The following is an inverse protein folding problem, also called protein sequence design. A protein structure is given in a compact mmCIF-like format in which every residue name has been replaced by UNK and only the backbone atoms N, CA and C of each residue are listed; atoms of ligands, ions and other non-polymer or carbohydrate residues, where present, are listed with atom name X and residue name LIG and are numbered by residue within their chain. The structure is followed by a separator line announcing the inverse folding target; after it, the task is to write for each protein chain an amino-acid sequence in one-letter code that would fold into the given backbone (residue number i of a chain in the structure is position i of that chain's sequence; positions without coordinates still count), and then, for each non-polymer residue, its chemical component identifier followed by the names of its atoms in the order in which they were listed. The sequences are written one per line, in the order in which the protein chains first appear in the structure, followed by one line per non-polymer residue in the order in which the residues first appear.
data_IF_227331005121
#
_entry.id   IF_227331005121
#
_cell.length_a   1.000
_cell.length_b   1.000
_cell.length_c   1.000
_cell.angle_alpha   90.00
_cell.angle_beta   90.00
_cell.angle_gamma   90.00
#
_symmetry.space_group_name_H-M   'P 1'
#
loop_
_entity.id
_entity.type
_entity.pdbx_description
1 polymer ?
#
# COMPACT_ATOMS: atom_id res chain seq x y z
N UNK A 1 7.11 2.26 -14.99
CA UNK A 1 8.22 3.21 -14.43
C UNK A 1 9.09 2.59 -14.02
N UNK A 2 10.38 2.25 -14.21
CA UNK A 2 11.88 1.80 -14.01
C UNK A 2 12.53 2.26 -12.92
N UNK A 3 12.00 2.37 -11.55
CA UNK A 3 12.83 3.14 -10.44
C UNK A 3 14.15 2.85 -10.00
N UNK A 4 14.78 3.79 -10.84
CA UNK A 4 16.69 3.69 -10.95
C UNK A 4 16.95 3.96 -9.73
N UNK A 5 16.89 4.39 -8.59
CA UNK A 5 16.82 4.46 -6.84
C UNK A 5 16.12 4.08 -5.72
N UNK A 6 16.34 3.27 -5.11
CA UNK A 6 15.39 1.96 -4.19
C UNK A 6 15.50 3.50 -3.08
N UNK A 7 16.22 4.40 -3.22
CA UNK A 7 15.76 5.45 -2.25
C UNK A 7 14.67 6.44 -2.00
N UNK A 8 14.68 6.56 -3.38
CA UNK A 8 13.78 7.53 -4.44
C UNK A 8 12.39 6.35 -4.50
N UNK A 9 12.43 5.36 -4.73
CA UNK A 9 11.03 4.62 -4.55
C UNK A 9 10.64 4.77 -3.20
N UNK A 10 11.24 4.60 -2.23
CA UNK A 10 10.43 4.71 -0.75
C UNK A 10 10.08 5.88 -0.27
N UNK A 11 10.82 7.14 -1.10
CA UNK A 11 10.17 8.30 -0.68
C UNK A 11 8.68 8.70 -1.64
N UNK A 12 8.57 7.88 -2.46
CA UNK A 12 7.24 8.16 -3.29
C UNK A 12 6.30 7.39 -2.63
N UNK A 13 6.51 6.16 -1.98
CA UNK A 13 5.60 5.73 -1.19
C UNK A 13 5.56 6.01 -0.04
N UNK A 14 6.40 6.39 0.65
CA UNK A 14 6.28 7.39 2.20
C UNK A 14 5.30 8.61 1.69
N UNK A 15 5.59 9.50 0.17
CA UNK A 15 4.93 10.88 -0.16
C UNK A 15 2.91 9.91 -0.45
N UNK A 16 2.71 9.18 -0.66
CA UNK A 16 1.52 8.48 -0.80
C UNK A 16 0.79 8.05 0.57
N UNK A 17 1.48 7.23 1.19
CA UNK A 17 1.04 7.02 2.96
C UNK A 17 0.69 8.54 3.48
N UNK A 18 1.64 9.34 2.65
CA UNK A 18 1.20 10.98 3.22
C UNK A 18 -0.29 11.44 3.32
N UNK A 19 -0.55 11.16 2.31
CA UNK A 19 -1.92 11.32 1.14
C UNK A 19 -3.07 10.70 1.73
N UNK A 20 -2.83 9.12 1.96
CA UNK A 20 -3.48 8.80 2.95
C UNK A 20 -3.85 9.09 4.47
N UNK A 21 -2.92 9.59 5.08
CA UNK A 21 -3.28 10.29 6.46
C UNK A 21 -4.01 11.52 6.58
N UNK A 22 -3.94 12.25 5.11
CA UNK A 22 -4.33 13.84 5.08
C UNK A 22 -5.97 13.45 4.69
N UNK A 23 -5.91 12.06 3.71
CA UNK A 23 -7.33 12.21 3.27
C UNK A 23 -8.61 11.64 4.62
N UNK A 24 -7.82 10.55 5.39
CA UNK A 24 -8.01 10.25 6.87
C UNK A 24 -8.45 11.42 7.75
N UNK A 25 -7.93 12.00 7.94
CA UNK A 25 -7.84 13.61 8.43
C UNK A 25 -8.86 14.37 8.40
N UNK A 26 -9.07 14.59 7.01
CA UNK A 26 -10.41 15.22 6.19
C UNK A 26 -11.18 14.53 6.64
N UNK A 27 -11.62 13.21 6.46
CA UNK A 27 -12.74 12.52 6.22
C UNK A 27 -13.40 12.55 7.71
N UNK A 28 -11.93 12.49 9.18
CA UNK A 28 -12.55 12.59 10.16
C UNK A 28 -13.45 14.37 10.62
N UNK A 29 -12.51 15.12 9.91
CA UNK A 29 -13.20 16.27 10.19
C UNK A 29 -14.57 16.88 9.41
N UNK A 30 -15.04 15.95 8.90
CA UNK A 30 -16.20 15.59 7.83
C UNK A 30 -16.20 16.49 6.74
N UNK A 31 -14.56 16.95 6.06
CA UNK A 31 -14.41 17.51 4.72
C UNK A 31 -14.25 16.19 3.73
N UNK A 32 -15.00 15.93 2.82
CA UNK A 32 -15.35 14.95 1.49
C UNK A 32 -14.40 15.58 0.27
N UNK A 33 -13.44 15.22 0.45
CA UNK A 33 -12.80 15.97 -0.49
C UNK A 33 -13.56 15.98 -2.21
N UNK A 34 -13.36 16.72 -2.39
CA UNK A 34 -13.98 16.83 -4.20
C UNK A 34 -12.89 16.02 -4.62
N UNK A 35 -11.40 15.81 -4.11
CA UNK A 35 -10.56 14.85 -5.16
C UNK A 35 -10.77 13.13 -5.13
N UNK A 36 -12.08 12.69 -4.46
CA UNK A 36 -12.81 11.07 -4.68
C UNK A 36 -13.72 11.61 -5.62
N UNK A 37 -14.43 12.54 -6.46
CA UNK A 37 -15.54 12.60 -7.11
C UNK A 37 -15.24 12.35 -8.51
N UNK A 38 -13.50 12.38 -9.00
CA UNK A 38 -13.18 11.50 -10.10
C UNK A 38 -12.46 10.66 -10.02
N UNK A 39 -12.14 9.98 -8.98
CA UNK A 39 -11.52 8.83 -8.82
C UNK A 39 -11.76 7.73 -8.96
N UNK A 40 -11.28 7.05 -10.26
CA UNK A 40 -11.58 5.52 -10.87
C UNK A 40 -11.25 4.42 -10.43
N UNK A 41 -11.62 3.39 -9.85
CA UNK A 41 -11.46 2.27 -9.45
C UNK A 41 -11.12 1.18 -10.71
N UNK A 42 -9.93 0.49 -10.74
CA UNK A 42 -9.29 -0.44 -11.53
C UNK A 42 -8.99 -1.45 -10.86
N UNK A 43 -9.26 -2.67 -11.55
CA UNK A 43 -8.67 -3.98 -11.30
C UNK A 43 -7.68 -4.18 -10.42
N UNK A 44 -6.97 -4.43 -9.59
CA UNK A 44 -5.71 -5.07 -9.01
C UNK A 44 -5.27 -6.09 -9.00
N UNK A 45 -4.81 -6.95 -9.67
CA UNK A 45 -4.46 -8.47 -9.45
C UNK A 45 -3.09 -8.64 -8.03
N UNK A 46 -3.93 -9.46 -7.56
CA UNK A 46 -3.20 -9.94 -6.12
C UNK A 46 -2.31 -11.11 -6.49
N UNK A 47 -1.20 -10.89 -6.37
CA UNK A 47 0.17 -12.24 -6.48
C UNK A 47 0.38 -12.69 -5.62
N UNK A 48 -0.59 -12.26 -4.00
CA UNK A 48 0.20 -12.77 -3.09
C UNK A 48 1.22 -13.65 -2.43
N UNK A 49 2.52 -12.71 -3.08
CA UNK A 49 3.62 -13.31 -2.66
C UNK A 49 3.91 -12.70 -1.39
N UNK A 50 3.22 -11.75 -0.46
CA UNK A 50 3.95 -11.53 0.75
C UNK A 50 3.06 -12.40 1.26
N UNK A 51 1.82 -12.86 1.24
CA UNK A 51 1.15 -14.38 1.81
C UNK A 51 2.44 -15.20 2.43
N UNK A 52 3.28 -15.41 1.45
CA UNK A 52 4.34 -16.66 2.23
C UNK A 52 5.62 -16.15 2.49
N UNK A 53 5.78 -14.93 2.70
CA UNK A 53 6.73 -14.04 3.64
C UNK A 53 6.40 -13.80 5.17
N UNK A 54 7.88 -14.19 6.08
CA UNK A 54 7.34 -13.93 7.43
C UNK A 54 7.42 -12.66 7.41
N UNK A 55 7.20 -12.17 8.75
CA UNK A 55 6.78 -11.03 9.55
C UNK A 55 7.96 -10.32 10.18
N UNK A 56 8.76 -9.37 9.13
CA UNK A 56 10.18 -8.82 9.42
C UNK A 56 9.81 -7.63 10.23
N UNK A 57 10.57 -7.70 11.36
CA UNK A 57 10.49 -5.93 12.41
C UNK A 57 11.78 -5.22 11.59
N UNK A 58 11.67 -4.00 11.85
CA UNK A 58 12.33 -3.41 10.95
C UNK A 58 13.93 -2.76 12.03
N UNK A 59 14.78 -3.25 11.76
CA UNK A 59 16.10 -2.87 12.47
C UNK A 59 17.31 -2.47 11.58
N UNK A 60 18.13 -1.14 12.45
CA UNK A 60 19.10 -0.86 12.11
C UNK A 60 20.08 -1.61 10.95
N UNK A 61 20.69 -1.63 9.77
CA UNK A 61 21.36 -2.64 8.83
C UNK A 61 20.71 -3.40 8.24
N UNK A 62 19.14 -3.51 8.20
CA UNK A 62 18.56 -4.80 7.55
C UNK A 62 18.83 -4.74 5.78
N UNK A 63 18.87 -5.80 5.28
CA UNK A 63 19.12 -6.08 4.09
C UNK A 63 17.69 -5.45 3.00
N UNK A 64 18.04 -5.19 1.94
CA UNK A 64 17.24 -4.92 0.92
C UNK A 64 16.03 -5.99 0.96
N UNK A 65 16.42 -7.07 0.86
CA UNK A 65 15.58 -8.56 0.84
C UNK A 65 14.38 -8.07 1.90
N UNK A 66 14.81 -7.53 2.88
CA UNK A 66 14.20 -7.83 4.42
C UNK A 66 13.26 -6.61 4.27
N UNK A 67 13.87 -5.62 3.63
CA UNK A 67 12.71 -4.38 3.75
C UNK A 67 11.99 -4.27 3.03
N UNK A 68 12.28 -4.94 1.64
CA UNK A 68 10.86 -5.04 0.70
C UNK A 68 9.84 -6.27 1.73
N UNK A 69 10.36 -7.41 2.06
CA UNK A 69 9.59 -8.39 3.07
C UNK A 69 8.80 -7.39 3.97
N UNK A 70 9.23 -6.63 4.50
CA UNK A 70 9.10 -5.67 5.72
C UNK A 70 7.49 -5.07 4.78
N UNK A 71 7.85 -4.19 3.51
CA UNK A 71 7.14 -3.56 3.34
C UNK A 71 5.59 -4.16 2.25
N UNK A 72 6.02 -4.94 1.62
CA UNK A 72 5.02 -5.89 1.36
C UNK A 72 3.98 -6.29 3.03
N UNK A 73 4.45 -6.65 3.33
CA UNK A 73 3.96 -6.97 5.21
C UNK A 73 2.71 -5.87 5.48
N UNK A 74 3.59 -4.59 5.51
CA UNK A 74 2.91 -3.32 5.39
C UNK A 74 1.57 -3.11 4.88
N UNK A 75 1.84 -3.24 3.84
CA UNK A 75 0.86 -3.02 3.02
C UNK A 75 -0.19 -4.23 2.87
N UNK A 76 -0.10 -5.20 3.09
CA UNK A 76 -0.87 -6.50 3.39
C UNK A 76 -1.63 -6.13 4.75
N UNK A 77 -1.32 -5.81 5.79
CA UNK A 77 -1.95 -5.24 6.70
C UNK A 77 -2.74 -4.08 6.89
N UNK A 78 -2.11 -2.86 6.10
CA UNK A 78 -3.27 -1.68 5.85
C UNK A 78 -4.67 -1.85 4.61
N UNK A 79 -4.14 -2.97 3.98
CA UNK A 79 -5.26 -3.31 2.75
C UNK A 79 -6.13 -3.73 3.89
N UNK A 80 -5.71 -5.13 5.15
CA UNK A 80 -6.92 -6.25 5.53
C UNK A 80 -7.69 -5.05 6.32
N UNK A 81 -6.83 -4.11 7.08
CA UNK A 81 -7.28 -2.66 8.28
C UNK A 81 -8.01 -1.69 7.03
N UNK A 82 -8.17 -1.54 5.80
CA UNK A 82 -9.07 -0.77 5.24
C UNK A 82 -10.03 -1.51 4.51
N UNK A 83 -9.93 -2.60 4.36
CA UNK A 83 -11.12 -3.66 4.08
C UNK A 83 -12.29 -3.90 5.85
N UNK A 84 -11.49 -4.02 6.79
CA UNK A 84 -12.32 -4.40 7.80
C UNK A 84 -12.86 -2.67 8.04
N UNK A 85 -12.34 -1.61 8.08
CA UNK A 85 -12.83 -0.48 7.70
C UNK A 85 -14.47 -0.37 7.06
N UNK A 86 -14.03 -0.43 5.97
CA UNK A 86 -15.10 -0.15 4.59
C UNK A 86 -16.04 -1.12 5.04
N UNK A 87 -16.02 -2.36 5.73
CA UNK A 87 -17.11 -2.86 5.59
C UNK A 87 -18.21 -2.66 6.67
N UNK A 88 -17.60 -2.01 8.31
CA UNK A 88 -17.86 -1.56 9.19
C UNK A 88 -18.36 0.42 8.79
N UNK A 89 -18.38 0.65 7.41
CA UNK A 89 -18.18 1.71 7.07
C UNK A 89 -20.09 2.50 7.18
N UNK A 90 -20.64 3.60 7.64
CA UNK A 90 -21.28 4.03 8.34
C UNK A 90 -22.01 5.08 7.19
N UNK A 91 -21.75 5.33 6.32
CA UNK A 91 -21.68 6.71 5.66
C UNK A 91 -20.94 6.09 4.02
N UNK A 92 -21.56 6.93 2.92
CA UNK A 92 -21.11 6.84 1.60
C UNK A 92 -19.86 7.18 1.24
N UNK A 93 -19.82 8.14 2.25
CA UNK A 93 -18.43 9.10 2.06
C UNK A 93 -17.26 8.08 2.34
N UNK A 94 -17.44 7.61 3.95
CA UNK A 94 -16.95 6.32 4.78
C UNK A 94 -16.04 5.54 3.53
N UNK A 95 -17.26 4.95 2.83
CA UNK A 95 -17.50 3.72 1.82
C UNK A 95 -16.37 3.92 0.85
N UNK A 96 -17.03 5.32 0.26
CA UNK A 96 -15.43 5.40 -0.82
C UNK A 96 -14.45 5.71 -0.43
N UNK A 97 -14.12 6.39 1.01
CA UNK A 97 -12.74 6.65 1.28
C UNK A 97 -11.71 5.41 1.50
N UNK A 98 -12.58 4.19 2.24
CA UNK A 98 -11.93 3.34 2.59
C UNK A 98 -12.03 2.34 1.35
N UNK A 99 -12.66 1.94 0.49
CA UNK A 99 -12.87 1.62 -0.80
C UNK A 99 -11.36 2.31 -1.72
N UNK A 100 -10.98 3.08 -1.91
CA UNK A 100 -10.10 3.85 -2.51
C UNK A 100 -9.18 3.61 -1.71
N UNK A 101 -8.64 3.35 -0.53
CA UNK A 101 -7.80 3.13 0.39
C UNK A 101 -7.26 1.74 -0.24
N UNK A 102 -8.03 0.62 0.19
CA UNK A 102 -7.87 -0.84 0.05
C UNK A 102 -6.97 -0.67 -1.63
N UNK A 103 -8.06 0.06 -2.96
CA UNK A 103 -7.16 -0.15 -4.22
C UNK A 103 -5.69 0.57 -4.02
N UNK A 104 -5.63 1.89 -3.59
CA UNK A 104 -4.15 2.09 -3.37
C UNK A 104 -2.88 1.32 -2.91
N UNK A 105 -3.38 0.90 -1.49
CA UNK A 105 -2.79 -0.66 -0.75
C UNK A 105 -2.40 -1.77 -1.38
N UNK A 106 -3.36 -1.95 -2.47
CA UNK A 106 -3.61 -3.29 -3.35
C UNK A 106 -2.02 -2.98 -4.57
N UNK A 107 -2.70 -1.67 -5.12
CA UNK A 107 -1.54 -1.34 -5.88
C UNK A 107 0.06 -1.10 -5.60
N UNK A 108 0.12 -1.10 -4.40
CA UNK A 108 1.28 -0.68 -3.28
C UNK A 108 2.05 -2.29 -3.21
N UNK A 109 1.03 -2.64 -2.68
CA UNK A 109 1.47 -4.42 -2.40
C UNK A 109 1.95 -4.93 -3.73
N UNK A 110 0.90 -5.01 -4.78
CA UNK A 110 1.27 -5.32 -6.07
C UNK A 110 2.83 -5.18 -6.65
N UNK A 111 2.75 -3.81 -6.33
CA UNK A 111 3.76 -3.30 -6.87
C UNK A 111 5.58 -3.43 -5.84
N UNK A 112 4.95 -3.74 -4.86
CA UNK A 112 6.51 -4.59 -4.11
C UNK A 112 6.70 -5.62 -4.50
N UNK A 113 5.57 -6.25 -4.26
CA UNK A 113 5.42 -7.59 -4.09
C UNK A 113 6.23 -8.53 -5.83
N UNK A 114 6.17 -7.12 -7.01
CA UNK A 114 6.37 -7.42 -8.33
C UNK A 114 8.37 -6.66 -8.52
N UNK A 115 8.45 -5.99 -7.52
CA UNK A 115 9.78 -5.52 -6.95
C UNK A 115 10.45 -6.44 -6.60
N UNK A 116 9.81 -6.96 -5.37
CA UNK A 116 10.17 -8.78 -4.61
C UNK A 116 10.88 -9.67 -5.81
N UNK A 117 10.12 -9.75 -6.10
CA UNK A 117 9.88 -11.55 -7.76
C UNK A 117 11.12 -10.88 -8.50
N UNK A 118 11.27 -9.68 -9.07
CA UNK A 118 12.04 -9.10 -9.86
C UNK A 118 13.74 -9.49 -8.97
N UNK A 119 13.79 -8.75 -8.00
CA UNK A 119 15.02 -8.31 -7.35
C UNK A 119 15.29 -10.64 -6.91
N UNK A 120 14.84 -11.04 -6.46
CA UNK A 120 14.82 -12.76 -6.05
C UNK A 120 15.66 -13.19 -7.52
N UNK A 121 14.69 -13.02 -8.62
CA UNK A 121 15.40 -13.56 -10.26
C UNK A 121 16.56 -12.98 -10.73
N UNK A 122 17.02 -11.84 -10.01
CA UNK A 122 18.42 -11.30 -10.49
C UNK A 122 19.57 -12.11 -9.47
N UNK A 123 18.94 -12.76 -8.19
CA UNK A 123 19.68 -12.71 -7.45
C UNK A 123 20.31 -14.70 -7.34
N UNK A 124 19.56 -14.77 -8.35
CA UNK A 124 19.60 -16.27 -8.98
C UNK A 124 18.86 -17.60 -7.85
N UNK A 125 17.65 -17.11 -7.54
CA UNK A 125 16.89 -18.64 -7.56
C UNK A 125 16.82 -19.75 -8.28
#
# INVERSE_FOLDING_TARGET
VQFADKKEMLKEFSGQERKHQAILEDLKAGKIDQQLKSYKFKWVTDIKRSDYVDDVAYHPGMGYKELLMLAMKREEKALKLYNELLANAKTDAQKKVFKMLCQEEATHKLSLESIYDDYMAQMGD
#
